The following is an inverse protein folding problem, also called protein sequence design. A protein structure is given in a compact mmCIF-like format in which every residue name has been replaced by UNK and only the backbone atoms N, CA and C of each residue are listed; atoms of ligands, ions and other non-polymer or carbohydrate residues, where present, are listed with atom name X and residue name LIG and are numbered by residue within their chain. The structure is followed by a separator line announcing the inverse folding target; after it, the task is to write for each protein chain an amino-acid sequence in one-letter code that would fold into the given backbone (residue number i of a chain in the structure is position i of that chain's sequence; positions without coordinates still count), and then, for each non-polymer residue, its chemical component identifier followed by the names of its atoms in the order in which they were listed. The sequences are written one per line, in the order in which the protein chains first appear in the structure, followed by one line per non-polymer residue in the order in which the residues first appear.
data_IF_582487285464
#
_entry.id   IF_582487285464
#
_cell.length_a   1.000
_cell.length_b   1.000
_cell.length_c   1.000
_cell.angle_alpha   90.00
_cell.angle_beta   90.00
_cell.angle_gamma   90.00
#
_symmetry.space_group_name_H-M   'P 1'
#
loop_
_entity.id
_entity.type
_entity.pdbx_description
1 polymer ?
#
# COMPACT_ATOMS: atom_id res chain seq x y z
N UNK A 1 2.49 -22.17 -35.63
CA UNK A 1 2.81 -22.72 -34.15
C UNK A 1 3.04 -20.85 -33.70
N UNK A 2 3.05 -19.87 -34.60
CA UNK A 2 3.41 -18.50 -34.65
C UNK A 2 2.23 -17.75 -33.70
N UNK A 3 1.11 -18.09 -34.90
CA UNK A 3 -0.08 -17.32 -34.76
C UNK A 3 -0.75 -17.49 -33.65
N UNK A 4 -0.64 -18.38 -33.06
CA UNK A 4 -1.37 -18.93 -32.04
C UNK A 4 -0.80 -18.01 -30.20
N UNK A 5 0.38 -17.75 -30.56
CA UNK A 5 1.64 -17.01 -29.54
C UNK A 5 0.90 -15.68 -29.66
N UNK A 6 0.44 -14.81 -30.75
CA UNK A 6 0.24 -13.63 -31.02
C UNK A 6 -1.09 -13.39 -30.37
N UNK A 7 -2.07 -14.31 -30.46
CA UNK A 7 -3.55 -14.00 -30.18
C UNK A 7 -3.30 -13.92 -28.92
N UNK A 8 -2.44 -15.24 -28.19
CA UNK A 8 -2.84 -15.07 -26.67
C UNK A 8 -2.13 -13.46 -26.07
N UNK A 9 -1.16 -13.04 -26.52
CA UNK A 9 -0.35 -12.47 -26.21
C UNK A 9 -1.40 -10.71 -26.29
N UNK A 10 -2.22 -10.88 -27.12
CA UNK A 10 -3.07 -9.66 -27.50
C UNK A 10 -4.20 -9.82 -26.67
N UNK A 11 -4.46 -11.20 -26.22
CA UNK A 11 -6.00 -11.28 -24.97
C UNK A 11 -5.53 -11.37 -23.59
N UNK A 12 -4.17 -11.48 -23.26
CA UNK A 12 -3.02 -10.54 -22.13
C UNK A 12 -3.28 -8.98 -22.08
N UNK A 13 -2.95 -8.29 -23.21
CA UNK A 13 -2.78 -7.09 -23.01
C UNK A 13 -4.53 -6.27 -22.92
N UNK A 14 -5.36 -6.81 -23.62
CA UNK A 14 -6.16 -6.48 -23.84
C UNK A 14 -6.76 -6.65 -22.39
N UNK A 15 -7.28 -8.16 -21.49
CA UNK A 15 -7.57 -8.41 -20.33
C UNK A 15 -6.81 -7.73 -19.47
N UNK A 16 -5.72 -7.05 -19.33
CA UNK A 16 -4.72 -6.25 -18.39
C UNK A 16 -5.34 -4.66 -18.53
N UNK A 17 -5.22 -4.60 -20.07
CA UNK A 17 -6.40 -3.10 -19.86
C UNK A 17 -7.17 -2.63 -19.90
N UNK A 18 -8.30 -3.71 -19.69
CA UNK A 18 -9.53 -3.71 -19.19
C UNK A 18 -9.51 -3.02 -17.75
N UNK A 19 -8.57 -4.58 -17.43
CA UNK A 19 -8.38 -4.62 -15.98
C UNK A 19 -8.30 -3.07 -14.87
N UNK A 20 -6.82 -2.51 -15.90
CA UNK A 20 -6.35 -1.59 -15.24
C UNK A 20 -7.35 -0.22 -15.72
N UNK A 21 -8.35 -0.42 -16.90
CA UNK A 21 -9.35 0.95 -17.15
C UNK A 21 -10.42 1.10 -15.93
N UNK A 22 -10.89 0.10 -15.23
CA UNK A 22 -12.19 -0.31 -15.00
C UNK A 22 -12.42 -0.57 -13.74
N UNK A 23 -11.02 -1.85 -13.04
CA UNK A 23 -11.40 -2.49 -11.99
C UNK A 23 -10.25 -1.98 -10.73
N UNK A 24 -9.21 -1.99 -11.12
CA UNK A 24 -7.44 -1.60 -10.69
C UNK A 24 -7.83 -0.04 -10.41
N UNK A 25 -8.22 0.00 -8.63
CA UNK A 25 -7.79 1.44 -7.84
C UNK A 25 -6.46 1.73 -7.27
N UNK A 26 -5.95 0.79 -6.91
CA UNK A 26 -4.09 1.11 -6.23
C UNK A 26 -3.49 -0.06 -6.84
N UNK A 27 -1.75 0.26 -7.03
CA UNK A 27 -0.55 -0.89 -7.62
C UNK A 27 0.39 -0.60 -6.82
N UNK A 28 1.02 -1.58 -6.44
CA UNK A 28 2.53 -1.49 -6.15
C UNK A 28 3.48 -2.55 -7.25
N UNK A 29 4.40 -1.78 -7.50
CA UNK A 29 5.36 -2.19 -8.72
C UNK A 29 6.37 -3.10 -8.26
N UNK A 30 6.97 -3.81 -8.59
CA UNK A 30 8.34 -4.71 -7.55
C UNK A 30 8.74 -4.96 -8.69
N UNK A 31 10.37 -4.82 -8.48
CA UNK A 31 11.52 -5.65 -9.47
C UNK A 31 11.37 -7.32 -8.15
N UNK A 32 10.93 -8.18 -9.00
CA UNK A 32 10.95 -9.63 -8.86
C UNK A 32 12.43 -10.32 -8.00
N UNK A 33 13.20 -10.13 -8.87
CA UNK A 33 14.71 -10.60 -9.21
C UNK A 33 15.35 -11.18 -7.42
N UNK A 34 15.12 -10.28 -6.59
CA UNK A 34 15.88 -11.00 -5.20
C UNK A 34 14.85 -11.39 -3.91
N UNK A 35 13.38 -11.84 -4.95
CA UNK A 35 12.61 -12.65 -4.25
C UNK A 35 12.90 -14.19 -4.20
N UNK A 36 12.86 -14.54 -3.32
CA UNK A 36 13.07 -16.36 -3.00
C UNK A 36 11.46 -16.75 -3.40
N UNK A 37 11.78 -17.94 -3.23
CA UNK A 37 10.25 -18.83 -3.54
C UNK A 37 9.13 -18.75 -2.49
N UNK A 38 10.19 -19.29 -1.66
CA UNK A 38 9.37 -18.64 0.02
C UNK A 38 8.88 -17.19 0.07
N UNK A 39 9.46 -16.60 -0.38
CA UNK A 39 9.14 -14.94 -0.22
C UNK A 39 7.90 -14.59 -1.26
N UNK A 40 7.77 -15.26 -2.50
CA UNK A 40 6.85 -15.65 -3.56
C UNK A 40 5.15 -15.80 -2.85
N UNK A 41 6.18 -16.87 -1.76
CA UNK A 41 4.68 -18.08 -1.15
C UNK A 41 3.77 -17.13 0.03
N UNK A 42 5.09 -16.24 0.81
CA UNK A 42 4.72 -15.35 1.71
C UNK A 42 3.77 -13.96 1.20
N UNK A 43 3.73 -13.51 0.31
CA UNK A 43 3.29 -12.91 -0.48
C UNK A 43 1.96 -13.38 -1.09
N UNK A 44 1.79 -14.36 -1.33
CA UNK A 44 0.38 -15.10 -2.18
C UNK A 44 -0.32 -15.16 -0.60
N UNK A 45 0.15 -15.49 0.30
CA UNK A 45 -0.29 -16.00 1.37
C UNK A 45 -0.77 -14.81 2.42
N UNK A 46 -0.08 -14.13 2.62
CA UNK A 46 -0.23 -13.25 3.49
C UNK A 46 -0.70 -11.71 3.18
N UNK A 47 -0.46 -11.50 1.82
CA UNK A 47 -0.90 -10.02 1.59
C UNK A 47 -2.00 -10.20 0.29
N UNK A 48 -1.97 -11.41 -0.59
CA UNK A 48 -3.31 -11.71 -1.16
C UNK A 48 -4.30 -12.47 0.04
N UNK A 49 -5.32 -11.43 -0.01
CA UNK A 49 -6.48 -11.43 0.70
C UNK A 49 -7.35 -11.73 -0.68
N UNK A 50 -9.13 -11.36 0.03
CA UNK A 50 -9.85 -11.07 -1.10
C UNK A 50 -9.55 -9.46 -2.06
N UNK A 51 -9.14 -8.85 -1.37
CA UNK A 51 -8.87 -7.69 -1.82
C UNK A 51 -7.28 -7.31 -2.74
N UNK A 52 -6.98 -8.39 -2.50
CA UNK A 52 -5.33 -7.51 -3.39
C UNK A 52 -5.02 -9.06 -4.07
N UNK A 53 -4.68 -8.77 -5.40
CA UNK A 53 -3.86 -9.68 -6.83
C UNK A 53 -2.95 -9.44 -7.10
N UNK A 54 -2.34 -9.93 -7.56
CA UNK A 54 -1.03 -10.37 -8.36
C UNK A 54 -0.85 -11.11 -9.46
N UNK A 55 0.02 -10.49 -10.40
CA UNK A 55 0.37 -10.89 -11.32
C UNK A 55 1.77 -10.59 -11.98
N UNK A 56 2.66 -11.33 -12.74
CA UNK A 56 3.87 -10.88 -13.24
C UNK A 56 4.04 -11.33 -15.08
N UNK A 57 4.16 -10.09 -15.50
CA UNK A 57 4.00 -9.76 -17.03
C UNK A 57 5.23 -8.88 -17.22
N UNK A 58 5.71 -9.63 -18.59
CA UNK A 58 6.81 -9.36 -19.38
C UNK A 58 6.98 -7.55 -19.59
N UNK A 59 7.24 -6.64 -19.78
CA UNK A 59 7.39 -5.48 -19.70
C UNK A 59 7.15 -5.27 -21.25
N UNK A 60 7.18 -5.63 -22.42
CA UNK A 60 6.78 -4.98 -23.48
C UNK A 60 5.27 -5.42 -23.44
N UNK A 61 4.65 -6.36 -22.97
CA UNK A 61 3.21 -6.60 -22.76
C UNK A 61 2.52 -5.08 -21.89
N UNK A 62 2.78 -5.01 -20.10
CA UNK A 62 2.57 -4.65 -19.44
C UNK A 62 2.65 -2.70 -20.65
N UNK A 63 3.56 -2.78 -21.05
CA UNK A 63 4.10 -1.36 -21.84
C UNK A 63 2.55 -0.98 -22.72
N UNK A 64 2.41 -1.74 -23.15
CA UNK A 64 0.86 -1.90 -24.26
C UNK A 64 -0.27 -2.28 -23.41
N UNK A 65 -0.29 -2.85 -23.13
CA UNK A 65 -1.44 -2.71 -21.39
C UNK A 65 -1.87 -1.54 -20.64
N UNK A 66 -0.98 -0.86 -20.29
CA UNK A 66 -1.11 0.63 -19.64
C UNK A 66 -1.65 1.98 -20.58
N UNK A 67 -1.89 1.85 -22.31
CA UNK A 67 -1.70 2.95 -23.14
C UNK A 67 -3.41 3.11 -22.53
N UNK A 68 -3.68 4.53 -22.65
CA UNK A 68 -4.83 4.74 -22.60
C UNK A 68 -5.29 4.41 -21.04
N UNK A 69 -4.73 4.24 -20.03
CA UNK A 69 -5.09 4.25 -18.48
C UNK A 69 -4.53 5.27 -17.81
N UNK A 70 -5.24 5.56 -16.55
CA UNK A 70 -4.73 6.37 -14.87
C UNK A 70 -3.32 6.15 -15.14
N UNK A 71 -2.53 4.36 -15.40
CA UNK A 71 -1.43 4.39 -15.54
C UNK A 71 -0.52 4.23 -16.06
N UNK A 72 -0.35 5.12 -17.33
CA UNK A 72 0.32 5.33 -17.96
C UNK A 72 1.75 6.04 -17.76
N UNK A 73 1.75 6.30 -16.43
CA UNK A 73 3.05 7.02 -15.74
C UNK A 73 3.70 6.20 -15.30
N UNK A 74 3.58 4.61 -15.19
CA UNK A 74 4.29 3.21 -14.77
C UNK A 74 5.47 2.88 -16.04
N UNK A 75 5.37 3.32 -16.96
CA UNK A 75 5.78 3.35 -18.28
C UNK A 75 7.14 3.55 -18.43
N UNK A 76 7.74 4.98 -17.45
CA UNK A 76 8.55 5.51 -17.02
C UNK A 76 9.95 4.18 -15.48
N UNK A 77 8.75 3.93 -15.11
CA UNK A 77 8.96 2.98 -14.09
C UNK A 77 9.17 1.42 -13.92
N UNK A 78 8.66 0.92 -15.35
CA UNK A 78 8.29 -0.46 -16.04
C UNK A 78 9.92 -1.14 -16.52
N UNK A 79 11.33 -0.69 -16.22
CA UNK A 79 12.39 -0.96 -16.49
C UNK A 79 12.97 -2.85 -15.59
N UNK A 80 13.25 -3.03 -16.60
CA UNK A 80 13.67 -4.38 -16.23
C UNK A 80 12.74 -5.62 -15.37
N UNK A 81 12.57 -6.59 -14.71
CA UNK A 81 11.44 -7.49 -14.46
C UNK A 81 10.34 -6.67 -13.41
N UNK A 82 9.26 -6.74 -13.94
CA UNK A 82 8.46 -6.80 -13.13
C UNK A 82 6.92 -6.97 -12.91
N UNK A 83 6.90 -7.28 -11.35
CA UNK A 83 5.72 -7.80 -10.47
C UNK A 83 4.56 -6.88 -10.25
N UNK A 84 3.10 -6.90 -10.44
CA UNK A 84 2.35 -5.71 -9.84
C UNK A 84 1.35 -6.32 -9.18
N UNK A 85 1.54 -5.95 -8.20
CA UNK A 85 0.47 -5.90 -6.67
C UNK A 85 -0.65 -4.86 -7.10
N UNK A 86 -2.20 -5.25 -6.94
CA UNK A 86 -3.02 -4.27 -7.27
C UNK A 86 -4.43 -4.63 -6.51
N UNK A 87 -5.39 -3.38 -6.26
CA UNK A 87 -6.35 -3.69 -5.45
C UNK A 87 -7.69 -3.06 -6.08
N UNK A 88 -8.61 -3.27 -5.49
CA UNK A 88 -9.58 -3.22 -6.22
C UNK A 88 -10.55 -2.08 -5.31
N UNK A 89 -9.97 -1.51 -3.95
CA UNK A 89 -10.34 -1.15 -3.04
C UNK A 89 -9.43 0.42 -2.54
N UNK A 90 -10.41 1.63 -2.00
CA UNK A 90 -9.42 2.97 -1.77
C UNK A 90 -8.98 2.38 -0.65
N UNK A 91 -9.69 1.46 0.61
CA UNK A 91 -8.80 1.46 2.20
C UNK A 91 -7.71 0.35 1.83
N UNK A 92 -6.70 0.87 1.50
CA UNK A 92 -5.25 -0.01 1.47
C UNK A 92 -4.49 -0.12 1.73
N UNK A 93 -4.35 1.25 3.05
CA UNK A 93 -3.17 1.60 3.16
C UNK A 93 -2.68 0.90 4.24
N UNK A 94 -3.07 0.05 5.16
CA UNK A 94 -2.51 -1.12 5.87
C UNK A 94 -1.63 -2.09 5.36
N UNK A 95 -2.37 -2.17 4.25
CA UNK A 95 -1.70 -3.49 3.03
C UNK A 95 -0.25 -3.18 2.37
N UNK A 96 -0.84 -2.04 2.01
CA UNK A 96 0.92 -0.90 1.44
C UNK A 96 1.88 -1.28 2.72
N UNK A 97 1.44 -0.46 3.53
CA UNK A 97 2.51 -0.39 4.99
C UNK A 97 2.87 -2.06 4.70
N UNK A 98 2.38 -2.83 5.51
CA UNK A 98 2.39 -4.67 5.23
C UNK A 98 3.58 -5.37 4.26
N UNK A 99 3.58 -4.87 3.11
CA UNK A 99 4.69 -4.99 1.74
C UNK A 99 5.38 -4.00 1.91
N UNK A 100 5.22 -2.88 2.74
CA UNK A 100 6.82 -1.97 2.81
C UNK A 100 7.51 -2.85 3.75
N UNK A 101 7.25 -2.71 5.04
CA UNK A 101 7.71 -3.40 5.54
C UNK A 101 7.96 -4.93 5.75
N UNK A 102 7.49 -5.68 4.91
CA UNK A 102 7.90 -6.72 4.60
C UNK A 102 9.29 -6.57 3.76
N UNK A 103 9.28 -5.50 2.35
CA UNK A 103 10.95 -5.21 1.86
C UNK A 103 11.57 -5.15 2.72
N UNK A 104 11.30 -3.78 3.81
CA UNK A 104 12.40 -3.40 4.43
C UNK A 104 12.99 -3.98 5.68
N UNK A 105 12.27 -5.04 6.32
CA UNK A 105 12.61 -6.27 7.28
C UNK A 105 13.35 -6.93 6.42
N UNK A 106 13.64 -7.17 4.88
CA UNK A 106 14.43 -8.08 4.63
C UNK A 106 15.89 -7.46 3.83
N UNK A 107 16.00 -6.36 3.83
CA UNK A 107 16.67 -5.27 3.42
C UNK A 107 16.61 -5.22 1.78
N UNK A 108 14.99 -5.10 1.38
CA UNK A 108 14.83 -5.11 -0.14
C UNK A 108 14.28 -4.48 -0.54
N UNK A 109 14.97 -2.91 -1.27
CA UNK A 109 14.76 -2.17 -2.16
C UNK A 109 14.26 -2.78 -3.71
N UNK A 110 13.08 -3.27 -3.16
CA UNK A 110 12.79 -3.80 -4.44
C UNK A 110 11.21 -3.23 -5.07
N UNK A 111 11.00 -2.28 -4.38
CA UNK A 111 9.35 -1.36 -4.48
C UNK A 111 9.80 -0.44 -5.30
N UNK A 112 9.71 -0.59 -6.73
CA UNK A 112 9.35 0.83 -7.59
C UNK A 112 8.63 1.59 -7.58
N UNK A 113 7.42 1.59 -7.61
CA UNK A 113 6.69 2.73 -7.50
C UNK A 113 5.37 2.04 -6.78
N UNK A 114 4.64 3.03 -5.56
CA UNK A 114 3.45 2.75 -4.95
C UNK A 114 2.62 3.77 -5.72
N UNK A 115 1.44 3.26 -6.30
CA UNK A 115 0.30 4.34 -6.63
C UNK A 115 -0.77 3.73 -5.70
N UNK A 116 -1.18 4.93 -4.97
CA UNK A 116 -2.39 4.87 -4.03
C UNK A 116 -3.07 6.54 -3.34
N UNK A 117 -4.60 6.33 -3.49
CA UNK A 117 -5.43 7.40 -3.62
C UNK A 117 -4.91 8.48 -4.78
N UNK A 118 -4.74 8.22 -5.65
CA UNK A 118 -4.58 9.05 -7.18
C UNK A 118 -3.21 9.82 -6.95
N UNK A 119 -2.26 9.14 -5.99
CA UNK A 119 -0.78 9.72 -5.72
C UNK A 119 0.36 8.49 -6.27
N UNK A 120 1.04 9.35 -6.01
CA UNK A 120 2.21 8.40 -6.88
C UNK A 120 3.54 8.47 -5.80
N UNK A 121 3.98 7.25 -5.38
CA UNK A 121 5.10 7.16 -4.25
C UNK A 121 6.38 6.51 -5.07
N UNK A 122 7.49 7.48 -5.32
CA UNK A 122 8.31 6.35 -5.87
C UNK A 122 9.70 6.90 -4.51
N UNK A 123 10.81 5.79 -4.44
CA UNK A 123 12.14 6.04 -3.61
C UNK A 123 11.51 6.38 -2.05
N UNK A 124 12.42 7.47 -1.88
CA UNK A 124 12.33 8.07 -0.51
C UNK A 124 10.93 8.63 0.05
N UNK A 125 9.37 8.71 -1.01
CA UNK A 125 8.56 8.94 0.09
C UNK A 125 7.87 8.02 -0.31
N UNK A 126 8.19 6.72 -0.16
CA UNK A 126 7.78 5.33 0.18
C UNK A 126 8.00 5.04 1.60
N UNK A 127 8.99 6.12 1.97
CA UNK A 127 9.07 5.63 3.54
C UNK A 127 7.98 6.85 3.92
N UNK A 128 7.07 7.52 3.73
CA UNK A 128 6.36 8.39 3.97
C UNK A 128 5.45 7.61 4.02
N UNK A 129 4.92 6.91 3.11
CA UNK A 129 4.14 6.00 3.43
C UNK A 129 3.58 5.16 4.50
N UNK A 130 5.06 4.20 4.92
CA UNK A 130 5.19 3.47 6.09
C UNK A 130 4.48 4.42 7.41
N UNK A 131 4.33 5.59 7.21
CA UNK A 131 4.32 6.62 8.43
C UNK A 131 2.53 6.71 8.24
N UNK A 132 2.11 6.87 7.05
CA UNK A 132 0.49 7.36 6.76
C UNK A 132 -0.60 6.41 7.45
N UNK A 133 -0.98 7.00 8.05
CA UNK A 133 -2.12 6.15 9.46
C UNK A 133 -3.15 6.04 8.41
N UNK A 134 -4.04 5.09 8.53
CA UNK A 134 -5.02 4.92 7.91
C UNK A 134 -6.66 5.28 8.04
N UNK A 135 -7.52 5.58 7.68
CA UNK A 135 -8.41 6.29 7.91
C UNK A 135 -9.53 5.88 9.10
N UNK A 136 -9.42 4.40 9.28
CA UNK A 136 -10.16 3.71 10.50
C UNK A 136 -9.11 4.07 11.95
N UNK A 137 -7.83 3.88 11.70
CA UNK A 137 -6.79 3.77 12.84
C UNK A 137 -6.23 5.20 12.98
N UNK A 138 -6.79 6.21 12.01
CA UNK A 138 -7.00 7.94 12.50
C UNK A 138 -8.06 8.31 13.44
N UNK A 139 -9.35 7.52 13.28
CA UNK A 139 -10.61 7.86 13.75
C UNK A 139 -10.04 7.14 15.58
N UNK A 140 -9.57 6.07 15.32
CA UNK A 140 -9.19 5.64 16.51
C UNK A 140 -8.13 6.17 17.50
N UNK A 141 -7.17 6.77 16.68
CA UNK A 141 -6.57 7.72 17.35
C UNK A 141 -6.65 8.90 17.45
N UNK A 142 -8.36 9.75 16.98
CA UNK A 142 -8.39 10.71 17.52
C UNK A 142 -9.56 10.26 19.13
N UNK A 143 -10.15 9.76 18.77
CA UNK A 143 -11.13 8.81 19.84
C UNK A 143 -10.16 9.01 21.16
N UNK A 144 -8.92 8.24 20.56
CA UNK A 144 -8.32 8.31 22.08
C UNK A 144 -7.40 8.95 22.66
N UNK A 145 -6.76 10.45 22.05
CA UNK A 145 -6.45 11.83 21.90
C UNK A 145 -7.85 12.28 22.76
N UNK A 146 -9.00 12.23 22.58
CA UNK A 146 -10.09 12.89 22.99
C UNK A 146 -10.35 12.47 24.55
N UNK A 147 -10.31 11.20 24.68
CA UNK A 147 -10.59 10.28 26.32
C UNK A 147 -9.44 10.47 26.93
N UNK A 148 -8.37 10.64 26.13
CA UNK A 148 -7.19 10.98 27.09
C UNK A 148 -7.01 12.73 27.70
N UNK A 149 -7.39 13.19 27.33
CA UNK A 149 -7.46 14.92 27.37
C UNK A 149 -8.86 14.55 28.48
N UNK A 150 -9.79 13.67 28.06
CA UNK A 150 -10.95 13.95 29.36
C UNK A 150 -10.37 13.60 30.46
N UNK A 151 -9.71 12.69 30.96
CA UNK A 151 -8.94 11.77 31.73
C UNK A 151 -8.04 12.80 32.32
N UNK A 152 -6.90 13.52 31.79
CA UNK A 152 -5.88 14.46 32.26
C UNK A 152 -6.72 15.46 32.77
N UNK A 153 -7.47 16.19 32.11
CA UNK A 153 -7.90 17.26 32.98
C UNK A 153 -8.90 16.45 34.24
N UNK A 154 -9.64 15.63 34.33
CA UNK A 154 -10.39 15.08 35.64
C UNK A 154 -9.45 14.98 36.71
N UNK A 155 -7.99 14.53 36.13
CA UNK A 155 -7.13 14.04 37.12
C UNK A 155 -6.27 15.72 37.81
N UNK A 156 -6.00 16.45 36.57
CA UNK A 156 -5.95 18.08 37.27
C UNK A 156 -6.65 18.52 38.43
N UNK A 157 -8.19 18.50 38.09
CA UNK A 157 -9.02 19.16 38.98
C UNK A 157 -9.37 18.24 40.15
N UNK A 158 -8.56 17.05 40.07
CA UNK A 158 -8.36 16.12 41.29
C UNK A 158 -7.40 16.68 42.23
N UNK A 159 -6.42 16.75 41.60
CA UNK A 159 -5.26 17.32 41.99
C UNK A 159 -5.14 18.70 42.81
N UNK A 160 -6.07 19.48 42.23
CA UNK A 160 -6.38 20.92 42.85
C UNK A 160 -7.28 20.78 43.63
N UNK A 161 -8.24 19.89 43.81
CA UNK A 161 -9.34 19.90 44.71
C UNK A 161 -8.47 19.48 46.22
N UNK A 162 -7.63 18.66 45.51
CA UNK A 162 -6.38 17.56 46.85
C UNK A 162 -5.33 18.70 47.60
N UNK A 163 -4.74 20.16 46.75
CA UNK A 163 -4.13 21.26 47.03
C UNK A 163 -5.17 21.95 47.73
N UNK A 164 -6.42 22.60 47.72
CA UNK A 164 -7.43 23.41 48.24
C UNK A 164 -7.20 22.87 49.73
N UNK A 165 -7.92 21.44 49.80
CA UNK A 165 -7.83 20.86 51.00
C UNK A 165 -6.49 20.65 51.91
N UNK A 166 -5.48 20.66 51.62
CA UNK A 166 -4.50 20.78 52.06
C UNK A 166 -3.82 21.94 52.57
N UNK A 167 -4.08 23.13 51.84
CA UNK A 167 -3.97 24.23 52.40
C UNK A 167 -5.36 25.02 53.50
N UNK A 168 -5.80 24.15 53.66
CA UNK A 168 -7.09 24.27 55.16
C UNK A 168 -6.99 23.89 56.09
N UNK A 169 -6.46 22.53 55.90
CA UNK A 169 -5.75 21.88 57.43
C UNK A 169 -4.58 22.36 57.69
N UNK A 170 -3.72 23.33 57.52
CA UNK A 170 -3.00 24.35 58.14
C UNK A 170 -3.09 25.64 58.54
#
# INVERSE_FOLDING_TARGET
MKIKNIEYKKNIVLNLNELLKHKILSLILINPTYLSFNDLIYIRKNVISKKLNLFMIKNSLLKKSIVNTKFNFIEKYANGPNMILYFYEYNIIDYVKKIISFFKNKNLNNIKLIFVENRIFVESKIDYLHNLISFENSIKKIIFILNKISIINLLKIFNFIKKIKHEEEI
#
